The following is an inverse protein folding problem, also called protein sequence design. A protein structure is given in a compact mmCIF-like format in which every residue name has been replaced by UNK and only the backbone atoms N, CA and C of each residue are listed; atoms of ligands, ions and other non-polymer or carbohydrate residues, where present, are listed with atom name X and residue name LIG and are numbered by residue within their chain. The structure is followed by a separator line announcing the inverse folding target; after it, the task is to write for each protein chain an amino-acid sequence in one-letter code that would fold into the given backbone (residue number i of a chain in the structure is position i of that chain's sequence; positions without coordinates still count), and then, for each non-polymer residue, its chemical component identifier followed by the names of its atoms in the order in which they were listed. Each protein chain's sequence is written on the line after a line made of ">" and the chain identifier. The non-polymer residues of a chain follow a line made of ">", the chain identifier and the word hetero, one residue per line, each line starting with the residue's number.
data_IF_751573448387
#
_entry.id   IF_751573448387
#
_cell.length_a   1.000
_cell.length_b   1.000
_cell.length_c   1.000
_cell.angle_alpha   90.00
_cell.angle_beta   90.00
_cell.angle_gamma   90.00
#
_symmetry.space_group_name_H-M   'P 1'
#
loop_
_entity.id
_entity.type
_entity.pdbx_description
1 polymer ?
#
# COMPACT_ATOMS: atom_id res chain seq x y z
N UNK A 1 44.19 -33.42 10.10
CA UNK A 1 43.86 -32.89 9.44
C UNK A 1 42.79 -33.89 8.74
N UNK A 2 41.33 -33.25 8.92
CA UNK A 2 39.88 -34.12 8.50
C UNK A 2 39.18 -32.73 7.99
N UNK A 3 39.26 -32.46 6.77
CA UNK A 3 38.45 -31.49 5.72
C UNK A 3 36.60 -32.15 6.08
N UNK A 4 35.92 -31.28 7.13
CA UNK A 4 34.73 -30.89 7.09
C UNK A 4 34.27 -30.51 6.01
N UNK A 5 33.49 -30.83 4.45
CA UNK A 5 32.75 -30.66 3.55
C UNK A 5 31.80 -29.71 4.45
N UNK A 6 31.65 -28.77 3.61
CA UNK A 6 30.27 -27.83 4.13
C UNK A 6 29.65 -28.10 3.08
N UNK A 7 28.11 -28.85 3.81
CA UNK A 7 27.10 -29.06 3.07
C UNK A 7 26.40 -27.84 2.87
N UNK A 8 26.70 -27.25 1.36
CA UNK A 8 25.43 -26.21 1.10
C UNK A 8 24.38 -26.83 0.95
N UNK A 9 23.66 -26.73 2.37
CA UNK A 9 21.95 -26.90 2.11
C UNK A 9 21.30 -26.17 0.62
N UNK A 10 21.34 -26.25 -0.19
CA UNK A 10 20.30 -26.20 -1.37
C UNK A 10 19.31 -25.73 -0.68
N UNK A 11 18.22 -24.65 -0.53
CA UNK A 11 16.86 -24.62 0.00
C UNK A 11 16.18 -24.50 -1.33
N UNK A 12 16.04 -25.92 -1.27
CA UNK A 12 14.59 -26.31 -2.39
C UNK A 12 13.73 -25.09 -2.21
N UNK A 13 13.63 -23.79 -3.22
CA UNK A 13 12.59 -23.00 -3.19
C UNK A 13 11.20 -24.14 -3.78
N UNK A 14 10.58 -23.87 -2.49
CA UNK A 14 8.95 -24.78 -2.78
C UNK A 14 8.14 -23.65 -3.93
N UNK A 15 7.94 -24.88 -5.23
CA UNK A 15 7.66 -24.25 -6.32
C UNK A 15 6.49 -23.91 -6.14
N UNK A 16 5.79 -22.49 -5.98
CA UNK A 16 4.13 -22.59 -5.52
C UNK A 16 3.15 -23.41 -6.49
N UNK A 17 2.80 -24.59 -6.22
CA UNK A 17 1.94 -25.36 -7.13
C UNK A 17 0.77 -25.06 -7.92
N UNK A 18 1.25 -24.40 -9.01
CA UNK A 18 0.23 -24.26 -10.01
C UNK A 18 0.04 -23.30 -11.20
N UNK A 19 1.63 -22.43 -10.75
CA UNK A 19 1.97 -21.05 -11.60
C UNK A 19 2.96 -21.92 -12.67
N UNK A 20 2.43 -21.55 -14.35
CA UNK A 20 3.28 -22.05 -15.37
C UNK A 20 3.81 -21.02 -15.95
N UNK A 21 5.22 -20.49 -15.00
CA UNK A 21 5.46 -19.53 -15.33
C UNK A 21 6.49 -19.22 -16.95
N UNK A 22 6.82 -20.59 -16.91
CA UNK A 22 7.19 -20.29 -18.40
C UNK A 22 6.33 -20.24 -19.68
N UNK A 23 5.37 -20.73 -19.70
CA UNK A 23 3.73 -20.53 -20.33
C UNK A 23 3.52 -19.21 -20.16
N UNK A 24 3.52 -18.06 -18.67
CA UNK A 24 3.26 -16.35 -18.99
C UNK A 24 4.54 -16.04 -19.26
N UNK A 25 5.91 -16.48 -19.22
CA UNK A 25 6.75 -15.50 -20.02
C UNK A 25 6.48 -15.80 -21.67
N UNK A 26 6.07 -17.15 -22.15
CA UNK A 26 5.90 -17.24 -23.63
C UNK A 26 5.12 -16.20 -24.14
N UNK A 27 3.96 -15.47 -23.24
CA UNK A 27 2.59 -14.51 -23.49
C UNK A 27 2.98 -13.27 -24.08
N UNK A 28 4.17 -12.83 -23.17
CA UNK A 28 4.55 -11.36 -22.75
C UNK A 28 6.11 -11.40 -22.82
N UNK A 29 6.62 -12.26 -23.74
CA UNK A 29 8.24 -12.59 -24.09
C UNK A 29 9.07 -11.29 -24.36
N UNK A 30 8.22 -10.98 -25.62
CA UNK A 30 8.73 -9.55 -26.37
C UNK A 30 8.94 -8.72 -25.60
N UNK A 31 8.44 -8.14 -24.56
CA UNK A 31 8.56 -7.44 -23.40
C UNK A 31 9.35 -7.22 -22.06
N UNK A 32 9.59 -8.77 -21.73
CA UNK A 32 10.52 -9.32 -20.69
C UNK A 32 11.90 -9.02 -21.15
N UNK A 33 12.48 -8.23 -19.98
CA UNK A 33 14.09 -8.00 -20.55
C UNK A 33 14.76 -9.67 -19.00
N UNK A 34 13.84 -9.39 -18.30
CA UNK A 34 15.00 -10.51 -17.34
C UNK A 34 13.68 -11.24 -16.52
N UNK A 35 13.93 -11.80 -15.65
CA UNK A 35 13.30 -13.12 -14.86
C UNK A 35 14.14 -13.07 -13.70
N UNK A 36 13.39 -12.54 -12.44
CA UNK A 36 13.78 -12.81 -10.80
C UNK A 36 13.01 -13.48 -10.27
N UNK A 37 13.49 -14.55 -9.40
CA UNK A 37 12.77 -15.46 -8.38
C UNK A 37 13.20 -14.44 -6.99
N UNK A 38 11.75 -14.43 -6.64
CA UNK A 38 11.67 -14.12 -4.96
C UNK A 38 10.91 -14.54 -4.39
N UNK A 39 11.58 -14.63 -3.00
CA UNK A 39 10.84 -16.11 -1.62
C UNK A 39 9.49 -16.18 -2.11
N UNK A 40 8.27 -15.73 -2.33
CA UNK A 40 6.77 -15.98 -2.78
C UNK A 40 6.44 -16.06 -4.00
N UNK A 41 7.38 -15.80 -5.19
CA UNK A 41 6.94 -15.41 -6.04
C UNK A 41 7.65 -15.16 -7.44
N UNK A 42 7.76 -15.07 -8.47
CA UNK A 42 8.69 -14.96 -9.74
C UNK A 42 8.11 -13.61 -10.30
N UNK A 43 9.33 -12.92 -10.42
CA UNK A 43 8.74 -11.55 -11.30
C UNK A 43 9.79 -11.47 -12.61
N UNK A 44 9.07 -10.52 -13.27
CA UNK A 44 9.34 -10.48 -14.91
C UNK A 44 9.63 -8.77 -14.84
N UNK A 45 10.58 -8.55 -15.06
CA UNK A 45 11.11 -7.60 -15.35
C UNK A 45 10.98 -7.14 -16.81
N UNK A 46 10.47 -5.51 -17.25
CA UNK A 46 9.68 -5.40 -18.11
C UNK A 46 9.70 -4.07 -18.36
N UNK A 47 9.89 -3.90 -19.63
CA UNK A 47 9.94 -2.35 -20.33
C UNK A 47 9.35 -1.29 -20.19
N UNK A 48 9.56 0.00 -19.62
CA UNK A 48 8.27 0.70 -19.38
C UNK A 48 7.07 1.14 -20.55
N UNK A 49 7.65 1.18 -21.62
CA UNK A 49 7.04 1.15 -22.58
C UNK A 49 6.09 0.24 -22.83
N UNK A 50 5.98 -0.51 -21.95
CA UNK A 50 5.26 -1.78 -22.25
C UNK A 50 3.95 -2.50 -21.12
N UNK A 51 3.81 -1.51 -20.15
CA UNK A 51 3.05 -1.71 -18.70
C UNK A 51 2.32 -2.47 -19.38
N UNK A 52 1.29 -1.92 -19.94
CA UNK A 52 0.17 -1.27 -20.17
C UNK A 52 -0.68 -3.23 -20.84
N UNK A 53 0.66 -2.91 -21.71
CA UNK A 53 0.27 -4.39 -23.05
C UNK A 53 0.56 -5.61 -22.18
N UNK A 54 1.66 -5.26 -21.35
CA UNK A 54 1.87 -6.88 -20.02
C UNK A 54 0.72 -7.05 -19.03
N UNK A 55 0.20 -5.87 -18.54
CA UNK A 55 -0.82 -5.81 -17.66
C UNK A 55 -1.87 -6.11 -18.56
N UNK A 56 -2.38 -6.22 -19.45
CA UNK A 56 -3.09 -6.45 -20.09
C UNK A 56 -3.35 -7.53 -20.57
N UNK A 57 -2.05 -8.35 -20.64
CA UNK A 57 -1.97 -10.02 -21.59
C UNK A 57 -2.14 -10.81 -20.37
N UNK A 58 -1.59 -10.32 -18.72
CA UNK A 58 -1.59 -10.89 -18.25
C UNK A 58 -3.23 -11.11 -17.06
N UNK A 59 -3.96 -10.16 -17.19
CA UNK A 59 -5.33 -9.85 -17.03
C UNK A 59 -6.19 -10.82 -17.69
N UNK A 60 -6.07 -10.82 -19.13
CA UNK A 60 -7.04 -11.21 -19.84
C UNK A 60 -6.85 -12.36 -20.26
N UNK A 61 -5.53 -12.85 -20.90
CA UNK A 61 -4.93 -14.48 -21.22
C UNK A 61 -4.86 -15.32 -20.04
N UNK A 62 -4.26 -14.70 -19.10
CA UNK A 62 -3.66 -15.52 -18.07
C UNK A 62 -4.21 -15.58 -16.68
N UNK A 63 -5.55 -14.76 -16.58
CA UNK A 63 -6.24 -14.86 -15.30
C UNK A 63 -5.87 -13.72 -14.31
N UNK A 64 -5.00 -13.31 -14.50
CA UNK A 64 -4.32 -12.56 -13.15
C UNK A 64 -5.01 -11.11 -12.86
N UNK A 65 -6.99 -11.78 -12.44
CA UNK A 65 -7.36 -10.36 -12.40
C UNK A 65 -7.63 -9.06 -11.30
N UNK A 66 -6.34 -9.79 -10.47
CA UNK A 66 -6.41 -8.67 -8.73
C UNK A 66 -5.35 -8.07 -8.95
N UNK A 67 -5.01 -6.93 -8.70
CA UNK A 67 -3.70 -6.08 -8.59
C UNK A 67 -3.89 -5.99 -7.25
N UNK A 68 -2.90 -6.44 -6.40
CA UNK A 68 -3.32 -6.51 -4.95
C UNK A 68 -2.48 -5.22 -4.31
N UNK A 69 -1.15 -4.45 -4.93
CA UNK A 69 -0.65 -3.31 -4.74
C UNK A 69 0.49 -3.33 -5.45
N UNK A 70 0.64 -1.44 -5.97
CA UNK A 70 2.07 -1.47 -6.34
C UNK A 70 2.80 -0.82 -5.37
N UNK A 71 4.31 -1.18 -5.88
CA UNK A 71 5.28 -0.89 -4.46
C UNK A 71 6.38 -0.15 -5.19
N UNK A 72 6.74 0.79 -4.79
CA UNK A 72 8.25 1.71 -5.69
C UNK A 72 9.18 1.67 -4.56
N UNK A 73 10.57 1.27 -5.26
CA UNK A 73 11.59 0.47 -4.75
C UNK A 73 12.90 1.84 -5.13
N UNK A 74 13.69 2.48 -4.43
CA UNK A 74 15.01 3.27 -4.96
C UNK A 74 16.00 2.44 -4.66
N UNK A 75 17.02 1.75 -5.92
CA UNK A 75 18.32 1.10 -5.74
C UNK A 75 19.25 2.77 -6.07
N UNK A 76 20.50 2.28 -5.99
CA UNK A 76 21.38 3.32 -6.34
C UNK A 76 21.74 3.86 -7.76
N UNK A 77 20.91 3.09 -8.48
CA UNK A 77 21.55 2.89 -10.20
C UNK A 77 19.74 3.34 -10.59
N UNK A 78 18.29 2.98 -10.41
CA UNK A 78 17.62 3.39 -10.44
C UNK A 78 16.13 3.23 -9.29
N UNK A 79 15.58 3.38 -9.80
CA UNK A 79 14.35 2.80 -9.38
C UNK A 79 13.32 2.01 -10.07
N UNK A 80 12.83 1.55 -9.30
CA UNK A 80 11.44 -0.11 -9.68
C UNK A 80 9.95 0.38 -9.46
N UNK A 81 9.39 0.29 -10.52
CA UNK A 81 7.89 0.43 -9.49
C UNK A 81 7.80 -1.62 -9.93
N UNK A 82 6.82 -2.62 -8.95
CA UNK A 82 6.60 -3.76 -8.44
C UNK A 82 4.87 -3.67 -8.99
N UNK A 83 4.01 -4.00 -9.65
CA UNK A 83 2.80 -4.69 -9.28
C UNK A 83 2.96 -6.06 -9.22
N UNK A 84 2.14 -6.28 -7.87
CA UNK A 84 1.33 -7.48 -7.40
C UNK A 84 0.67 -7.94 -7.53
N UNK A 85 0.42 -8.59 -8.55
CA UNK A 85 -0.81 -9.90 -9.66
C UNK A 85 -0.87 -10.84 -8.83
N UNK A 86 -2.26 -11.16 -8.72
CA UNK A 86 -2.72 -12.12 -8.13
C UNK A 86 -4.66 -12.79 -9.03
N UNK A 87 -4.58 -14.14 -8.88
CA UNK A 87 -5.84 -14.71 -9.51
C UNK A 87 -6.73 -14.42 -8.18
N UNK A 88 -7.88 -14.11 -8.56
CA UNK A 88 -8.85 -14.18 -7.52
C UNK A 88 -9.38 -14.84 -6.85
N UNK A 89 -9.36 -16.01 -7.54
CA UNK A 89 -10.32 -17.19 -7.51
C UNK A 89 -9.12 -18.52 -6.43
N UNK A 90 -7.62 -17.79 -6.47
CA UNK A 90 -6.62 -18.47 -5.93
C UNK A 90 -5.40 -17.51 -5.77
N UNK A 91 -5.67 -16.96 -4.75
CA UNK A 91 -4.67 -16.26 -3.80
C UNK A 91 -3.23 -16.84 -3.97
N UNK A 92 -3.02 -18.01 -4.17
CA UNK A 92 -1.79 -18.94 -3.46
C UNK A 92 -1.31 -18.31 -5.18
N UNK A 93 -1.48 -17.99 -6.34
CA UNK A 93 -1.46 -17.90 -7.50
C UNK A 93 -0.69 -16.30 -7.31
N UNK A 94 0.56 -16.25 -7.57
CA UNK A 94 0.93 -14.18 -7.53
C UNK A 94 2.02 -14.55 -8.63
N UNK A 95 2.02 -13.33 -9.48
CA UNK A 95 3.11 -13.26 -10.19
C UNK A 95 3.43 -11.86 -9.85
N UNK A 96 4.32 -10.88 -9.92
CA UNK A 96 5.34 -9.74 -9.93
C UNK A 96 5.52 -9.31 -11.28
N UNK A 97 5.02 -7.99 -11.74
CA UNK A 97 5.99 -7.05 -12.65
C UNK A 97 6.95 -5.94 -12.14
N UNK A 98 7.75 -6.21 -12.72
CA UNK A 98 9.10 -5.38 -11.89
C UNK A 98 9.10 -4.01 -13.31
N UNK A 99 9.55 -2.54 -12.94
CA UNK A 99 9.31 -1.87 -14.50
C UNK A 99 10.90 -1.20 -13.66
N UNK A 100 11.58 -1.71 -14.28
CA UNK A 100 13.04 -0.58 -13.77
C UNK A 100 13.24 0.94 -14.49
N UNK A 101 13.38 2.03 -13.97
CA UNK A 101 13.75 3.16 -14.40
C UNK A 101 15.10 3.97 -14.18
N UNK A 102 14.89 4.84 -14.90
CA UNK A 102 16.53 5.34 -15.16
C UNK A 102 16.52 6.18 -14.01
N UNK A 103 17.49 6.53 -13.19
CA UNK A 103 17.27 8.20 -11.39
C UNK A 103 17.17 9.13 -12.55
N UNK A 104 17.54 9.42 -13.51
CA UNK A 104 17.80 10.97 -13.83
C UNK A 104 16.47 10.75 -14.82
N UNK A 105 15.29 9.92 -15.18
CA UNK A 105 14.36 10.40 -15.83
C UNK A 105 13.48 9.00 -14.79
N UNK A 106 12.67 9.05 -13.96
CA UNK A 106 12.48 8.25 -13.69
C UNK A 106 11.10 7.94 -13.74
N UNK A 107 10.42 7.46 -15.49
CA UNK A 107 9.39 7.86 -15.81
C UNK A 107 8.61 6.30 -16.51
N UNK A 108 7.53 6.10 -16.64
CA UNK A 108 6.91 4.80 -17.23
C UNK A 108 5.83 4.79 -17.89
N UNK A 109 5.20 4.05 -18.25
CA UNK A 109 3.24 4.26 -18.57
C UNK A 109 2.72 3.30 -17.27
N UNK A 110 1.58 4.11 -17.04
CA UNK A 110 0.52 3.42 -16.22
C UNK A 110 -0.18 2.99 -16.25
N UNK A 111 -0.44 1.85 -15.56
CA UNK A 111 -1.18 0.39 -14.99
C UNK A 111 -2.44 0.62 -14.57
N UNK A 112 -2.98 2.33 -14.58
CA UNK A 112 -4.07 2.39 -14.36
C UNK A 112 -5.46 2.44 -15.26
N UNK A 113 -4.87 2.13 -16.71
CA UNK A 113 -5.94 1.61 -17.37
C UNK A 113 -6.34 0.71 -17.93
N UNK A 114 -5.43 -0.62 -17.20
CA UNK A 114 -5.79 -1.92 -16.75
C UNK A 114 -6.64 -1.96 -15.53
N UNK A 115 -6.00 -1.78 -14.23
CA UNK A 115 -6.38 -1.73 -13.13
C UNK A 115 -6.71 -0.66 -12.45
N UNK A 116 -7.67 -0.24 -12.29
CA UNK A 116 -8.45 1.04 -11.25
C UNK A 116 -7.18 1.22 -10.16
N UNK A 117 -6.91 0.49 -9.01
CA UNK A 117 -6.24 0.23 -7.76
C UNK A 117 -4.76 0.43 -8.67
N UNK A 118 -4.48 0.13 -9.60
CA UNK A 118 -2.91 1.27 -9.59
C UNK A 118 -2.94 2.78 -9.18
N UNK A 119 -4.27 3.65 -9.95
CA UNK A 119 -4.10 4.82 -9.81
C UNK A 119 -4.07 5.49 -8.26
N UNK A 120 -4.30 4.65 -6.89
CA UNK A 120 -3.91 5.62 -6.15
C UNK A 120 -2.40 5.07 -5.73
N UNK A 121 -2.07 3.98 -5.93
CA UNK A 121 -0.70 3.04 -5.38
C UNK A 121 0.48 3.93 -6.21
N UNK A 122 -0.08 4.31 -7.46
CA UNK A 122 1.11 4.82 -8.11
C UNK A 122 1.14 5.98 -7.85
N UNK A 123 0.22 7.36 -7.38
CA UNK A 123 0.25 8.66 -6.86
C UNK A 123 0.82 8.22 -5.54
N UNK A 124 0.68 7.24 -4.81
CA UNK A 124 1.49 7.24 -3.45
C UNK A 124 3.03 7.19 -3.68
N UNK A 125 3.56 6.34 -5.08
CA UNK A 125 5.12 5.96 -5.54
C UNK A 125 5.48 7.70 -5.69
N UNK A 126 4.43 7.91 -6.86
CA UNK A 126 4.58 9.46 -7.40
C UNK A 126 5.02 10.14 -6.04
N UNK A 127 4.01 10.31 -4.57
CA UNK A 127 4.47 11.80 -4.06
C UNK A 127 5.44 11.05 -3.08
N UNK A 128 5.64 9.69 -2.81
CA UNK A 128 6.90 9.21 -1.51
C UNK A 128 7.89 9.36 -2.09
N UNK A 129 8.10 8.78 -3.43
CA UNK A 129 9.28 8.35 -4.31
C UNK A 129 9.92 9.14 -5.51
N UNK A 130 8.77 9.23 -6.04
CA UNK A 130 9.33 10.24 -7.23
C UNK A 130 9.12 9.73 -8.43
N UNK A 131 8.85 8.51 -8.53
CA UNK A 131 8.39 7.94 -9.77
C UNK A 131 7.01 8.73 -10.95
N UNK A 132 7.49 8.86 -12.02
CA UNK A 132 6.46 9.75 -13.00
C UNK A 132 5.78 8.75 -13.48
N UNK A 133 4.34 8.18 -13.78
CA UNK A 133 3.17 7.59 -14.48
C UNK A 133 2.83 8.03 -15.89
N UNK A 134 3.39 7.61 -16.93
CA UNK A 134 3.01 8.60 -18.17
C UNK A 134 1.24 7.99 -18.43
N UNK A 135 0.52 8.88 -18.81
CA UNK A 135 -0.29 9.07 -19.35
C UNK A 135 -1.56 8.22 -18.47
N UNK A 136 -1.02 8.55 -17.00
CA UNK A 136 -1.83 8.51 -15.53
C UNK A 136 -2.57 9.32 -15.73
N UNK A 137 -4.38 9.45 -15.73
CA UNK A 137 -5.35 10.04 -15.50
C UNK A 137 -5.35 11.37 -14.57
N UNK A 138 -4.77 11.21 -13.38
CA UNK A 138 -4.65 11.92 -12.33
C UNK A 138 -3.36 11.68 -11.60
N UNK A 139 -2.07 12.45 -11.92
CA UNK A 139 -1.11 12.30 -11.25
C UNK A 139 -0.92 13.01 -10.47
N UNK A 140 -1.55 13.44 -9.33
CA UNK A 140 -0.83 14.63 -8.33
C UNK A 140 -0.58 13.89 -6.81
N UNK A 141 -0.17 14.53 -6.01
CA UNK A 141 -0.37 13.94 -4.67
C UNK A 141 -1.42 13.67 -4.05
N UNK A 142 -1.43 12.49 -3.59
CA UNK A 142 -2.14 11.32 -2.41
C UNK A 142 -1.70 11.85 -0.58
N UNK A 143 -1.01 11.67 -0.32
CA UNK A 143 -0.73 12.15 0.57
C UNK A 143 -0.03 13.43 1.76
N UNK A 144 0.87 13.63 0.82
CA UNK A 144 1.45 15.06 1.11
C UNK A 144 0.59 16.13 0.19
N UNK A 145 0.52 17.08 0.89
CA UNK A 145 0.17 18.68 0.47
C UNK A 145 0.81 18.99 -0.89
N UNK A 146 0.01 19.53 -1.68
CA UNK A 146 0.47 19.29 -3.50
C UNK A 146 1.85 20.89 -3.37
N UNK A 147 1.86 21.57 -2.26
CA UNK A 147 2.81 22.38 -1.85
C UNK A 147 3.97 21.77 -1.56
N UNK A 148 4.12 20.44 -0.61
CA UNK A 148 5.17 19.88 -0.55
C UNK A 148 6.19 20.01 -1.49
N UNK A 149 7.60 19.83 -1.04
CA UNK A 149 8.57 20.07 -2.34
C UNK A 149 9.35 19.16 -1.81
N UNK A 150 10.05 18.13 -2.84
CA UNK A 150 10.61 16.76 -3.25
C UNK A 150 9.56 15.70 -3.26
N UNK A 151 10.39 14.28 -2.67
CA UNK A 151 9.88 12.87 -2.37
C UNK A 151 10.37 12.71 -0.94
N UNK A 152 9.89 12.42 0.03
CA UNK A 152 10.50 11.87 1.52
C UNK A 152 11.05 10.72 1.75
N UNK A 153 10.67 9.76 1.14
CA UNK A 153 10.96 8.20 0.61
C UNK A 153 12.58 8.08 -0.22
N UNK A 154 12.89 9.43 -0.91
CA UNK A 154 13.81 9.13 -1.69
C UNK A 154 15.30 9.58 -0.78
N UNK A 155 16.14 8.91 -1.69
CA UNK A 155 17.42 9.20 -0.58
C UNK A 155 17.82 10.34 -1.15
N UNK A 156 17.60 10.98 -1.98
CA UNK A 156 18.41 11.90 -2.09
C UNK A 156 17.57 13.78 -1.11
N UNK A 157 16.15 12.96 -0.47
CA UNK A 157 15.70 13.78 0.19
C UNK A 157 16.27 14.30 1.44
N UNK A 158 16.63 16.17 1.60
CA UNK A 158 16.59 16.40 2.48
C UNK A 158 16.07 16.58 3.85
N UNK A 159 16.02 15.95 4.80
CA UNK A 159 14.92 15.85 5.84
C UNK A 159 15.29 16.83 6.69
N UNK A 160 16.58 17.57 6.74
CA UNK A 160 17.33 18.90 8.03
C UNK A 160 16.16 20.09 7.18
N UNK A 161 15.91 20.25 5.38
CA UNK A 161 15.00 21.04 5.38
C UNK A 161 13.53 21.38 5.72
N UNK A 162 13.33 22.63 6.48
CA UNK A 162 11.70 22.48 6.88
C UNK A 162 10.78 22.40 5.52
N UNK A 163 10.07 21.63 5.96
CA UNK A 163 8.74 22.57 5.10
C UNK A 163 7.68 23.06 5.86
N UNK A 164 7.98 24.18 5.05
CA UNK A 164 6.74 25.05 5.69
C UNK A 164 5.77 25.35 4.86
N UNK A 165 4.57 24.69 5.07
CA UNK A 165 3.49 24.95 4.37
C UNK A 165 2.69 25.69 5.42
N UNK A 166 2.83 26.69 3.96
CA UNK A 166 1.53 27.57 4.90
C UNK A 166 0.25 27.57 4.74
N UNK A 167 -1.16 27.30 5.52
CA UNK A 167 -2.13 27.29 5.28
C UNK A 167 -3.07 28.34 4.37
N UNK A 168 -2.18 29.37 4.03
CA UNK A 168 -2.58 30.39 2.96
C UNK A 168 -2.50 29.49 1.60
N UNK A 169 -1.61 28.70 1.23
CA UNK A 169 -1.41 27.97 -0.13
C UNK A 169 -2.12 26.50 0.22
N UNK A 170 -2.78 26.43 1.02
CA UNK A 170 -3.86 25.30 0.87
C UNK A 170 -5.36 25.68 0.53
N UNK A 171 -5.13 26.72 -0.67
CA UNK A 171 -6.24 26.86 -1.95
C UNK A 171 -6.67 25.07 -2.06
N UNK A 172 -8.07 24.54 -1.50
CA UNK A 172 -8.05 23.22 -1.65
C UNK A 172 -9.01 23.13 -3.09
N UNK A 173 -7.95 22.39 -3.73
CA UNK A 173 -8.25 22.45 -5.15
C UNK A 173 -9.61 22.10 -6.16
N UNK A 174 -9.98 21.41 -4.79
CA UNK A 174 -11.66 20.80 -4.87
C UNK A 174 -12.59 22.25 -5.28
N UNK A 175 -12.36 22.91 -4.69
CA UNK A 175 -12.84 24.09 -5.06
C UNK A 175 -12.85 24.96 -5.79
N UNK A 176 -11.50 24.74 -6.90
CA UNK A 176 -11.14 24.85 -8.22
C UNK A 176 -12.08 23.58 -8.94
N UNK A 177 -11.87 22.58 -8.79
CA UNK A 177 -11.80 21.06 -9.44
C UNK A 177 -13.36 20.72 -9.62
N UNK A 178 -14.41 21.13 -8.59
CA UNK A 178 -15.66 21.04 -8.26
C UNK A 178 -16.49 22.33 -8.70
N UNK A 179 -15.96 22.94 -10.12
CA UNK A 179 -16.75 23.79 -10.10
C UNK A 179 -17.73 22.85 -11.11
N UNK A 180 -19.10 22.91 -10.20
CA UNK A 180 -20.32 22.29 -10.90
C UNK A 180 -20.50 23.33 -11.84
N UNK A 181 -20.64 23.35 -12.87
CA UNK A 181 -21.09 23.87 -14.20
C UNK A 181 -22.35 24.98 -13.86
N UNK A 182 -21.77 25.95 -13.54
CA UNK A 182 -23.38 27.08 -13.00
C UNK A 182 -24.48 27.20 -13.95
N UNK A 183 -23.92 26.66 -15.18
CA UNK A 183 -24.97 27.12 -15.98
C UNK A 183 -26.52 25.54 -15.70
N UNK A 184 -26.05 24.92 -14.81
CA UNK A 184 -27.75 24.03 -14.49
C UNK A 184 -28.42 24.86 -13.42
N UNK A 185 -29.08 25.87 -13.47
CA UNK A 185 -29.87 26.82 -12.03
C UNK A 185 -30.67 26.30 -11.58
N UNK A 186 -30.66 24.63 -11.38
CA UNK A 186 -31.73 23.68 -10.72
C UNK A 186 -30.97 23.00 -9.82
N UNK A 187 -30.11 22.90 -9.41
CA UNK A 187 -28.98 21.83 -8.45
C UNK A 187 -29.36 22.65 -7.47
N UNK A 188 -29.84 21.80 -6.36
CA UNK A 188 -29.85 21.80 -4.36
C UNK A 188 -28.62 21.20 -4.31
N UNK A 189 -27.29 21.98 -4.93
CA UNK A 189 -25.95 21.13 -3.70
C UNK A 189 -25.54 21.41 -3.03
N UNK A 190 -25.31 20.56 -1.97
CA UNK A 190 -25.04 21.08 -0.64
C UNK A 190 -23.20 19.92 -0.58
N UNK A 191 -22.29 21.16 -0.46
CA UNK A 191 -21.45 20.44 0.32
C UNK A 191 -20.64 20.43 1.48
N UNK A 192 -20.00 19.05 1.78
CA UNK A 192 -20.16 18.24 3.00
C UNK A 192 -18.74 17.40 3.17
N UNK A 193 -18.35 18.11 4.00
CA UNK A 193 -17.10 17.54 4.75
C UNK A 193 -17.42 16.15 5.91
N UNK A 194 -16.93 15.11 5.67
CA UNK A 194 -17.37 13.87 6.52
C UNK A 194 -15.75 13.17 6.85
N UNK A 195 -15.83 13.75 8.30
CA UNK A 195 -14.83 13.43 9.12
C UNK A 195 -13.49 14.55 9.08
N UNK A 196 -12.11 14.35 9.69
CA UNK A 196 -11.59 13.62 9.69
C UNK A 196 -11.60 13.27 11.43
N UNK A 197 -12.65 13.26 12.39
CA UNK A 197 -12.52 13.30 13.30
C UNK A 197 -13.79 12.26 13.37
N UNK A 198 -13.38 11.63 14.46
CA UNK A 198 -14.12 10.02 15.10
C UNK A 198 -15.02 10.90 16.31
N UNK A 199 -16.24 10.20 16.05
CA UNK A 199 -16.70 8.70 15.67
C UNK A 199 -17.44 9.02 13.87
N UNK A 200 -17.12 10.06 13.38
CA UNK A 200 -18.11 10.66 11.80
C UNK A 200 -17.58 9.32 10.45
N UNK A 201 -16.25 9.03 10.76
CA UNK A 201 -15.88 7.92 10.15
C UNK A 201 -14.70 6.82 10.56
N UNK A 202 -15.18 6.73 12.14
CA UNK A 202 -14.43 5.42 12.50
C UNK A 202 -12.82 5.67 12.56
N UNK A 203 -12.51 6.38 12.42
CA UNK A 203 -11.06 6.83 12.16
C UNK A 203 -10.74 7.97 11.80
N UNK A 204 -9.73 8.92 10.75
CA UNK A 204 -9.30 9.75 10.52
C UNK A 204 -9.95 9.79 8.64
N UNK A 205 -10.62 9.36 8.56
CA UNK A 205 -10.79 9.44 6.77
C UNK A 205 -11.62 11.09 6.63
N UNK A 206 -11.30 11.94 5.73
CA UNK A 206 -11.77 12.49 5.61
C UNK A 206 -12.06 12.59 3.82
N UNK A 207 -13.61 12.70 4.10
CA UNK A 207 -14.58 12.72 2.89
C UNK A 207 -14.95 13.60 2.68
N UNK A 208 -14.86 14.77 1.00
CA UNK A 208 -15.01 15.79 0.74
C UNK A 208 -16.26 15.24 -0.48
N UNK A 209 -17.34 15.87 0.22
CA UNK A 209 -18.40 15.10 -0.43
C UNK A 209 -19.73 16.24 -1.54
N UNK A 210 -19.82 15.95 -2.50
CA UNK A 210 -20.88 16.98 -2.71
C UNK A 210 -22.70 16.20 -3.29
N UNK A 211 -23.42 16.10 -2.62
CA UNK A 211 -24.65 15.89 -2.57
C UNK A 211 -25.59 16.77 -3.44
N UNK A 212 -26.75 16.14 -4.06
CA UNK A 212 -27.63 16.54 -4.57
C UNK A 212 -29.11 16.01 -4.06
N UNK A 213 -29.68 17.06 -2.66
CA UNK A 213 -30.38 16.60 -1.80
C UNK A 213 -29.90 15.65 -1.21
N UNK A 214 -30.24 14.28 -1.44
CA UNK A 214 -29.86 13.03 -0.25
C UNK A 214 -29.08 12.40 -1.57
N UNK A 215 -28.88 12.79 -2.00
CA UNK A 215 -28.02 11.58 -2.80
C UNK A 215 -26.57 11.80 -3.46
N UNK A 216 -25.47 11.15 -3.05
CA UNK A 216 -23.84 11.50 -3.32
C UNK A 216 -23.62 11.82 -4.63
N UNK A 217 -23.51 13.18 -5.07
CA UNK A 217 -22.88 13.12 -6.96
C UNK A 217 -21.92 12.95 -7.25
N UNK A 218 -20.84 13.25 -5.95
CA UNK A 218 -19.38 13.35 -6.13
C UNK A 218 -18.80 12.91 -4.36
N UNK A 219 -17.29 12.25 -4.76
CA UNK A 219 -16.93 12.27 -3.69
C UNK A 219 -15.02 11.99 -3.65
N UNK A 220 -14.51 13.08 -2.97
CA UNK A 220 -12.95 13.13 -2.65
C UNK A 220 -12.81 12.62 -1.74
N UNK A 221 -11.75 11.67 -1.76
CA UNK A 221 -11.30 11.06 0.23
C UNK A 221 -9.98 11.83 0.27
N UNK A 222 -9.90 12.62 1.07
CA UNK A 222 -8.42 13.06 1.43
C UNK A 222 -7.60 12.75 2.34
N UNK A 223 -6.45 11.66 1.91
CA UNK A 223 -6.19 10.73 3.25
C UNK A 223 -4.66 11.25 3.45
N UNK A 224 -4.24 10.31 4.69
CA UNK A 224 -2.97 11.21 4.92
C UNK A 224 -2.61 11.55 6.38
N UNK A 225 -4.07 12.00 6.88
CA UNK A 225 -3.63 12.18 8.29
C UNK A 225 -3.29 11.41 9.36
N UNK A 226 -3.45 10.02 8.78
CA UNK A 226 -1.70 8.89 9.91
C UNK A 226 -0.63 8.65 9.60
N UNK A 227 -0.86 9.42 8.24
CA UNK A 227 0.53 8.99 7.54
C UNK A 227 1.85 9.57 8.56
N UNK A 228 2.66 8.75 8.99
CA UNK A 228 3.77 9.01 9.88
C UNK A 228 5.33 8.75 9.33
N UNK A 229 5.43 8.56 8.09
CA UNK A 229 6.62 7.74 7.47
C UNK A 229 7.26 6.43 7.97
N UNK A 230 6.13 5.76 8.16
CA UNK A 230 6.56 4.81 9.20
C UNK A 230 7.83 3.60 8.17
N UNK A 231 7.85 3.43 6.88
CA UNK A 231 8.65 3.18 6.19
C UNK A 231 9.82 3.61 6.41
N UNK A 232 10.53 4.86 6.44
CA UNK A 232 11.62 5.35 6.34
C UNK A 232 12.37 5.22 7.81
N UNK A 233 10.83 5.29 8.83
CA UNK A 233 11.71 5.26 10.28
C UNK A 233 11.81 3.33 10.54
N UNK A 234 11.14 2.24 9.82
CA UNK A 234 11.81 1.03 9.87
C UNK A 234 13.01 0.77 9.05
N UNK A 235 13.61 1.49 7.96
CA UNK A 235 14.80 1.54 7.13
C UNK A 235 15.63 1.94 8.50
N UNK A 236 15.78 3.19 8.51
CA UNK A 236 16.84 3.53 9.84
C UNK A 236 16.93 2.81 11.24
N UNK A 237 16.12 2.40 11.81
CA UNK A 237 16.02 1.76 13.06
C UNK A 237 16.28 0.27 12.75
N UNK A 238 16.74 -0.05 14.08
CA UNK A 238 16.86 -2.01 14.48
C UNK A 238 15.49 -2.54 14.42
N UNK A 239 15.19 -3.49 14.54
CA UNK A 239 14.18 -4.55 14.66
C UNK A 239 13.94 -4.08 16.30
N UNK A 240 14.64 -3.91 16.93
CA UNK A 240 14.41 -4.08 18.42
C UNK A 240 13.53 -3.12 19.06
N UNK A 241 14.27 -1.61 18.67
CA UNK A 241 13.30 -0.45 18.90
C UNK A 241 12.13 -0.04 17.89
N UNK A 242 12.20 -0.80 16.53
CA UNK A 242 10.89 -0.61 15.90
C UNK A 242 9.56 -1.28 16.44
N UNK A 243 9.69 -2.33 16.69
CA UNK A 243 8.97 -3.84 16.23
C UNK A 243 7.68 -3.50 17.83
N UNK A 244 7.97 -2.60 19.06
CA UNK A 244 6.63 -2.48 20.17
C UNK A 244 5.97 -1.09 19.17
N UNK A 245 6.97 -0.39 19.00
CA UNK A 245 5.64 0.95 18.43
C UNK A 245 5.23 0.71 17.43
N UNK A 246 4.93 -0.18 15.90
CA UNK A 246 4.47 -0.61 14.74
C UNK A 246 3.02 -1.34 14.88
N UNK A 247 3.50 -2.42 15.61
CA UNK A 247 2.30 -3.44 16.06
C UNK A 247 1.15 -2.51 16.84
N UNK A 248 1.58 -2.57 18.21
CA UNK A 248 0.61 -0.99 18.98
C UNK A 248 0.03 0.26 18.30
N UNK A 249 0.79 0.48 17.63
CA UNK A 249 -0.14 1.86 16.70
C UNK A 249 -1.19 1.22 16.06
N UNK A 250 -1.00 0.40 15.10
CA UNK A 250 -1.55 0.15 13.81
C UNK A 250 -2.93 -0.05 14.54
N UNK A 251 -2.98 -1.11 15.94
CA UNK A 251 -4.59 -0.66 16.45
C UNK A 251 -3.81 -0.84 18.09
N UNK A 252 -3.83 0.23 18.31
CA UNK A 252 -3.50 0.54 19.95
C UNK A 252 -4.20 0.27 20.82
N UNK A 253 -6.11 0.38 20.96
CA UNK A 253 -6.89 0.27 21.90
C UNK A 253 -7.26 -1.12 21.94
N UNK A 254 -7.35 -1.70 21.16
CA UNK A 254 -7.99 -3.15 21.31
C UNK A 254 -7.29 -4.31 20.91
N UNK A 255 -6.48 -4.17 20.08
CA UNK A 255 -5.38 -5.27 19.29
C UNK A 255 -4.19 -5.53 19.41
N UNK A 256 -3.84 -4.42 20.17
CA UNK A 256 -1.81 -4.48 19.76
C UNK A 256 -1.31 -5.58 19.98
N UNK A 257 -1.83 -6.35 21.37
CA UNK A 257 -1.27 -7.59 21.97
C UNK A 257 -1.20 -8.50 20.34
N UNK A 258 -2.35 -8.67 19.63
CA UNK A 258 -2.45 -9.62 18.64
C UNK A 258 -1.38 -9.10 17.50
N UNK A 259 -1.08 -8.23 17.01
CA UNK A 259 0.03 -7.62 16.55
C UNK A 259 1.44 -7.65 16.72
N UNK A 260 1.46 -7.44 17.85
CA UNK A 260 2.68 -7.37 18.36
C UNK A 260 3.28 -8.96 18.56
N UNK A 261 2.20 -9.87 18.88
CA UNK A 261 2.23 -11.48 18.71
C UNK A 261 2.87 -12.00 17.63
N UNK A 262 2.01 -11.41 16.47
CA UNK A 262 2.24 -11.76 15.33
C UNK A 262 3.82 -11.69 14.80
N UNK A 263 4.06 -10.00 15.17
CA UNK A 263 5.51 -9.97 14.91
C UNK A 263 6.49 -10.80 15.61
N UNK A 264 6.36 -11.09 16.76
CA UNK A 264 7.15 -11.88 17.34
C UNK A 264 7.32 -13.71 17.72
N UNK A 265 5.75 -13.89 16.67
CA UNK A 265 6.42 -15.20 15.93
C UNK A 265 7.30 -15.36 14.87
N UNK A 266 7.00 -14.51 14.12
CA UNK A 266 7.75 -14.16 12.81
C UNK A 266 9.35 -14.30 12.91
N UNK A 267 9.83 -13.06 14.10
CA UNK A 267 11.16 -13.09 14.55
C UNK A 267 11.54 -14.65 15.33
N UNK A 268 10.72 -15.15 16.26
CA UNK A 268 11.30 -16.41 17.09
C UNK A 268 11.25 -17.49 15.91
N UNK A 269 10.24 -17.65 14.58
CA UNK A 269 10.26 -18.34 13.47
C UNK A 269 11.75 -17.94 12.91
N UNK A 270 11.87 -17.16 12.76
CA UNK A 270 13.22 -16.44 11.69
C UNK A 270 14.69 -16.57 12.42
N UNK A 271 14.81 -16.88 13.63
CA UNK A 271 15.80 -16.96 14.65
C UNK A 271 15.77 -18.53 15.35
N UNK A 272 14.60 -19.19 14.89
CA UNK A 272 14.33 -20.79 15.71
C UNK A 272 14.83 -20.49 17.03
N UNK A 273 13.76 -20.14 17.50
CA UNK A 273 13.59 -19.75 19.18
C UNK A 273 12.31 -20.40 19.34
N UNK A 274 12.80 -21.82 20.56
CA UNK A 274 12.14 -22.66 21.26
C UNK A 274 11.26 -21.77 22.19
N UNK A 275 9.73 -21.28 21.78
CA UNK A 275 9.09 -20.91 22.81
C UNK A 275 8.65 -21.76 23.88
N UNK A 276 8.83 -21.43 25.54
CA UNK A 276 8.33 -22.69 26.56
C UNK A 276 6.49 -22.59 26.15
N UNK A 277 5.99 -23.90 26.49
CA UNK A 277 4.75 -23.75 26.39
C UNK A 277 3.56 -22.85 27.14
N UNK A 278 4.52 -22.69 28.39
CA UNK A 278 3.82 -21.89 29.87
C UNK A 278 3.55 -20.34 28.91
N UNK A 279 4.84 -20.20 28.00
CA UNK A 279 4.95 -18.93 27.17
C UNK A 279 3.48 -18.70 26.42
N UNK A 280 3.43 -19.51 25.89
CA UNK A 280 2.49 -19.68 24.39
C UNK A 280 1.06 -19.62 25.55
N UNK A 281 0.74 -20.36 26.53
CA UNK A 281 -0.35 -20.24 26.85
C UNK A 281 -0.91 -18.81 27.86
N UNK A 282 -0.16 -17.98 28.33
CA UNK A 282 -0.01 -16.56 28.68
C UNK A 282 -0.20 -15.93 27.16
N UNK A 283 0.21 -16.19 26.23
CA UNK A 283 0.16 -15.22 24.81
C UNK A 283 -1.85 -15.08 24.54
N UNK A 284 -1.85 -16.74 24.49
CA UNK A 284 -3.26 -16.79 24.08
C UNK A 284 -4.30 -16.50 24.68
N UNK A 285 -4.39 -16.14 26.50
CA UNK A 285 -4.95 -15.98 27.01
C UNK A 285 -4.92 -14.66 27.17
N UNK A 286 -3.79 -13.69 27.11
CA UNK A 286 -3.83 -12.29 26.61
C UNK A 286 -4.38 -11.95 25.41
N UNK A 287 -3.71 -12.54 24.32
CA UNK A 287 -4.49 -12.29 23.21
C UNK A 287 -6.52 -12.51 22.86
N UNK A 288 -6.83 -13.34 23.56
CA UNK A 288 -8.28 -13.63 23.60
C UNK A 288 -8.76 -12.27 24.52
N UNK A 289 -8.21 -11.87 25.75
CA UNK A 289 -8.69 -10.77 26.31
C UNK A 289 -8.39 -9.98 25.70
N UNK A 290 -7.59 -9.66 25.08
CA UNK A 290 -7.10 -8.11 23.80
C UNK A 290 -8.82 -8.22 22.99
N UNK A 291 -9.17 -9.57 22.20
CA UNK A 291 -10.16 -9.87 21.13
C UNK A 291 -11.27 -9.64 22.06
N UNK A 292 -11.69 -10.09 23.40
CA UNK A 292 -13.11 -9.48 23.67
C UNK A 292 -13.30 -8.05 23.69
N UNK A 293 -12.07 -7.34 24.37
CA UNK A 293 -11.94 -6.29 24.43
C UNK A 293 -11.88 -5.74 23.28
N UNK A 294 -11.68 -5.70 21.92
CA UNK A 294 -11.77 -5.71 20.70
C UNK A 294 -13.29 -5.25 20.51
N UNK A 295 -13.77 -6.50 20.38
CA UNK A 295 -15.40 -6.76 20.81
C UNK A 295 -16.32 -6.13 20.69
N UNK A 296 -16.17 -5.58 22.12
CA UNK A 296 -16.92 -4.82 22.95
C UNK A 296 -17.21 -3.79 22.51
N UNK A 297 -15.73 -3.14 21.91
CA UNK A 297 -15.90 -1.65 21.49
C UNK A 297 -16.52 -1.95 20.04
N UNK A 298 -15.84 -2.46 19.50
CA UNK A 298 -16.90 -2.61 17.82
C UNK A 298 -18.00 -2.93 18.14
N UNK A 299 -18.72 -3.50 18.69
CA UNK A 299 -20.24 -3.62 19.44
C UNK A 299 -20.85 -2.18 19.79
N UNK A 300 -19.53 -1.26 20.60
CA UNK A 300 -19.90 0.03 21.54
C UNK A 300 -19.98 0.90 20.27
N UNK A 301 -19.27 0.47 19.22
CA UNK A 301 -19.18 1.97 18.22
C UNK A 301 -20.37 1.93 17.68
N UNK A 302 -20.50 0.45 16.88
CA UNK A 302 -22.33 -0.20 16.28
C UNK A 302 -23.12 0.54 16.79
N UNK A 303 -23.22 0.46 17.80
CA UNK A 303 -24.26 0.90 18.74
C UNK A 303 -24.40 2.09 18.47
N UNK A 304 -23.87 3.03 18.36
CA UNK A 304 -23.40 4.47 18.39
C UNK A 304 -23.59 5.05 17.18
N UNK A 305 -23.51 3.82 16.07
CA UNK A 305 -23.96 4.21 14.64
C UNK A 305 -25.39 4.28 14.45
N UNK A 306 -26.10 3.36 15.17
CA UNK A 306 -27.28 2.73 14.80
C UNK A 306 -28.55 3.49 16.15
N UNK A 307 -27.94 4.19 16.92
CA UNK A 307 -28.59 4.94 18.10
C UNK A 307 -28.01 6.04 18.42
N UNK A 308 -27.71 6.65 17.09
CA UNK A 308 -27.08 7.93 17.17
C UNK A 308 -27.80 9.38 17.62
N UNK A 309 -29.29 8.80 17.78
CA UNK A 309 -29.99 10.11 18.27
C UNK A 309 -30.84 10.14 19.54
N UNK A 310 -30.15 9.17 20.42
CA UNK A 310 -30.68 9.39 21.62
C UNK A 310 -29.57 9.81 22.61
#
# INVERSE_FOLDING_TARGET
>A
MSTQEEDESETDAVEPAGVDYDQLQGLIDEHVIDRESHLNAEAFVVRGDAVEDVLSTLKHEAGFDHLASVTAQEYQDRYESIYHLRKYDDAQHEVNVVVPTPRDDPSHQTGSSVFSTANWHEREAYDLVGIQYEDHPDLRRILLPETWQGHPLSRDYDQDKPQIVTLEEHKNPIEDSLKVDESEEDLDTMFLNIGPHHPATHGVLHLKTVLDGEQVADVEPDIGYLHRCQEQMCEKSTFRHQIMPYPDRWDYTPAGILNEWSYARAAEDLADIEVPEYAQVIRTMSGELTRISAHMLAVATFGLDIMGDF
#
